data_IF_204241835992
#
_entry.id   IF_204241835992
#
_cell.length_a   1.000
_cell.length_b   1.000
_cell.length_c   1.000
_cell.angle_alpha   90.00
_cell.angle_beta   90.00
_cell.angle_gamma   90.00
#
_symmetry.space_group_name_H-M   'P 1'
#
loop_
_entity.id
_entity.type
_entity.pdbx_description
1 polymer ?
#
# COMPACT_ATOMS: atom_id res chain seq x y z
N UNK A 1 4.30 -0.81 12.91
CA UNK A 1 3.18 -2.13 13.60
C UNK A 1 1.85 -2.16 13.16
N UNK A 2 1.37 -0.84 12.47
CA UNK A 2 -0.18 -0.51 12.85
C UNK A 2 -0.64 -1.53 11.44
N UNK A 3 -0.04 -1.34 10.16
CA UNK A 3 0.05 -2.10 9.09
C UNK A 3 -0.23 -3.53 9.35
N UNK A 4 0.47 -4.37 10.26
CA UNK A 4 1.21 -5.48 10.19
C UNK A 4 0.63 -6.34 11.52
N UNK A 5 0.27 -5.66 12.78
CA UNK A 5 -0.66 -6.18 13.90
C UNK A 5 -2.21 -5.86 14.24
N UNK A 6 -2.60 -4.52 13.38
CA UNK A 6 -3.65 -3.62 13.30
C UNK A 6 -3.23 -2.68 14.66
N UNK A 7 -2.15 -2.63 15.59
CA UNK A 7 -2.18 -1.89 16.16
C UNK A 7 -0.84 -1.00 15.95
N UNK A 8 -0.78 0.52 16.91
CA UNK A 8 0.50 1.13 16.90
C UNK A 8 0.42 1.73 18.52
N UNK A 9 1.66 1.83 19.13
CA UNK A 9 1.59 2.38 20.52
C UNK A 9 2.66 3.21 20.34
N UNK A 10 2.47 4.52 20.80
CA UNK A 10 3.49 5.52 21.21
C UNK A 10 3.25 6.30 22.05
N UNK A 11 4.31 5.71 23.43
CA UNK A 11 4.43 6.08 25.05
C UNK A 11 5.37 7.55 24.84
N UNK A 12 4.62 8.75 25.34
CA UNK A 12 5.37 9.79 25.62
C UNK A 12 5.91 9.76 27.23
N UNK A 13 7.10 9.55 26.93
CA UNK A 13 8.05 10.33 28.00
C UNK A 13 8.34 11.09 28.54
N UNK A 14 7.44 11.52 29.69
CA UNK A 14 7.41 12.75 30.51
C UNK A 14 8.20 13.35 31.33
N UNK A 15 8.71 14.35 31.37
CA UNK A 15 9.65 15.07 32.05
C UNK A 15 8.92 15.72 33.37
N UNK A 16 9.73 16.21 34.82
CA UNK A 16 9.07 15.53 36.02
C UNK A 16 8.43 17.07 36.32
N UNK A 17 8.18 18.21 35.01
CA UNK A 17 7.65 19.01 35.01
C UNK A 17 5.93 18.76 34.14
N UNK A 18 5.96 17.17 33.78
CA UNK A 18 4.53 17.50 33.06
C UNK A 18 4.87 17.00 31.46
N UNK A 19 5.67 17.96 31.18
CA UNK A 19 6.05 18.36 29.53
C UNK A 19 6.51 16.49 29.14
N UNK A 20 6.28 16.47 27.67
CA UNK A 20 6.78 15.66 26.69
C UNK A 20 7.88 15.77 26.48
N UNK A 21 8.83 14.91 26.48
CA UNK A 21 10.48 15.11 26.71
C UNK A 21 10.39 14.32 24.77
N UNK A 22 10.17 12.93 24.97
CA UNK A 22 10.58 12.19 23.62
C UNK A 22 9.29 11.43 23.61
N UNK A 23 8.66 10.90 22.37
CA UNK A 23 8.02 9.99 21.67
C UNK A 23 8.67 8.90 21.46
N UNK A 24 8.22 7.62 21.63
CA UNK A 24 8.49 6.23 21.75
C UNK A 24 7.52 5.44 20.98
N UNK A 25 8.19 4.79 19.78
CA UNK A 25 7.17 3.87 19.26
C UNK A 25 7.38 2.59 20.16
N UNK A 26 6.34 2.11 20.49
CA UNK A 26 6.35 0.47 21.02
C UNK A 26 6.14 -0.76 20.22
N UNK A 27 7.07 -1.79 20.36
CA UNK A 27 6.97 -3.03 19.51
C UNK A 27 5.48 -3.12 19.99
N UNK A 28 4.23 -3.12 19.30
CA UNK A 28 3.11 -3.92 19.73
C UNK A 28 2.98 -5.25 19.97
N UNK A 29 3.36 -5.89 19.82
CA UNK A 29 3.83 -7.57 19.72
C UNK A 29 3.92 -7.91 21.32
N UNK A 30 4.85 -6.48 21.82
CA UNK A 30 4.78 -6.68 23.86
C UNK A 30 4.05 -5.97 24.40
N UNK A 31 3.00 -4.88 23.90
CA UNK A 31 1.93 -4.28 24.34
C UNK A 31 0.93 -4.77 25.17
N UNK A 32 0.47 -5.19 25.78
CA UNK A 32 -0.96 -5.54 26.58
C UNK A 32 -1.52 -4.27 26.83
N UNK A 33 -3.00 -4.60 26.76
CA UNK A 33 -3.72 -3.56 26.73
C UNK A 33 -4.23 -4.14 28.36
N UNK A 34 -4.60 -2.91 29.30
CA UNK A 34 -5.17 -3.35 30.27
C UNK A 34 -6.62 -2.38 30.98
N UNK A 35 -7.69 -2.91 30.56
CA UNK A 35 -8.86 -3.02 30.38
C UNK A 35 -9.20 -1.89 32.32
N UNK A 36 -10.16 -1.00 31.87
CA UNK A 36 -10.73 -0.47 33.47
C UNK A 36 -11.81 -1.07 33.44
N UNK A 37 -12.10 -2.38 33.22
CA UNK A 37 -13.66 -2.96 33.32
C UNK A 37 -14.79 -2.57 32.53
N UNK A 38 -14.79 -1.31 31.76
CA UNK A 38 -15.79 -0.97 30.58
C UNK A 38 -16.00 -1.42 29.22
N UNK A 39 -16.82 -1.33 28.59
CA UNK A 39 -16.84 -2.13 27.56
C UNK A 39 -15.64 -1.51 26.38
N UNK A 40 -15.24 -0.39 26.55
CA UNK A 40 -13.93 0.34 25.53
C UNK A 40 -13.09 1.00 26.47
N UNK A 41 -12.99 1.02 27.82
CA UNK A 41 -12.40 1.74 28.75
C UNK A 41 -11.24 1.06 28.82
N UNK A 42 -9.62 1.79 28.63
CA UNK A 42 -8.48 1.66 28.75
C UNK A 42 -8.09 1.84 30.15
N UNK A 43 -7.11 1.19 30.66
CA UNK A 43 -7.12 1.96 32.28
C UNK A 43 -5.66 2.58 31.76
N UNK A 44 -5.03 1.45 31.33
CA UNK A 44 -3.44 1.77 30.74
C UNK A 44 -3.17 0.49 30.04
N UNK A 45 -1.85 0.40 29.71
CA UNK A 45 -0.85 -0.38 28.83
C UNK A 45 -0.07 -0.79 29.67
N UNK A 46 0.62 -2.46 29.47
CA UNK A 46 2.17 -3.17 30.16
C UNK A 46 2.71 -3.34 28.86
N UNK A 47 4.00 -2.93 29.12
CA UNK A 47 4.64 -3.29 28.24
C UNK A 47 6.37 -4.61 28.52
N UNK A 48 6.26 -5.59 28.16
CA UNK A 48 6.79 -6.95 29.01
C UNK A 48 7.94 -6.70 28.61
N UNK A 49 8.75 -6.41 27.22
CA UNK A 49 9.61 -6.05 26.97
C UNK A 49 11.12 -6.11 27.60
N UNK A 50 10.92 -4.94 28.58
CA UNK A 50 11.24 -3.89 29.47
C UNK A 50 10.83 -4.17 30.91
N UNK A 51 9.56 -5.27 31.21
CA UNK A 51 9.05 -5.57 32.08
C UNK A 51 8.45 -4.04 32.64
N UNK A 52 7.53 -3.18 32.06
CA UNK A 52 6.87 -1.89 32.56
C UNK A 52 5.64 -2.66 32.92
N UNK A 53 5.38 -2.92 33.95
CA UNK A 53 3.87 -3.41 34.16
C UNK A 53 3.10 -2.32 33.90
N UNK A 54 2.80 -1.03 34.35
CA UNK A 54 1.75 -0.39 33.96
C UNK A 54 2.69 1.30 33.02
N UNK A 55 1.80 1.14 32.34
CA UNK A 55 2.08 2.93 31.69
C UNK A 55 0.53 3.21 31.45
N UNK A 56 0.21 4.78 31.84
CA UNK A 56 -1.19 5.37 32.08
C UNK A 56 -1.57 5.55 31.09
N UNK A 57 -3.16 5.10 30.65
CA UNK A 57 -3.79 5.28 29.13
C UNK A 57 -3.43 7.06 28.67
N UNK A 58 -3.40 7.68 29.35
CA UNK A 58 -2.98 9.03 29.05
C UNK A 58 -1.82 9.20 28.67
N UNK A 59 -0.71 8.65 28.34
CA UNK A 59 0.38 9.04 28.13
C UNK A 59 0.96 7.58 27.27
N UNK A 60 -0.22 7.80 26.76
CA UNK A 60 0.30 6.37 24.84
C UNK A 60 -1.00 6.78 24.06
N UNK A 61 -0.36 7.43 23.18
CA UNK A 61 -0.91 7.17 22.00
C UNK A 61 -1.39 6.26 21.28
N UNK A 62 -2.35 5.37 21.45
CA UNK A 62 -2.72 3.77 20.48
C UNK A 62 -4.10 4.15 18.91
N UNK A 63 -3.49 4.06 18.36
CA UNK A 63 -3.51 4.10 16.91
C UNK A 63 -3.93 2.33 16.48
N UNK A 64 -5.24 2.04 16.08
CA UNK A 64 -5.68 0.75 15.85
C UNK A 64 -6.46 0.90 14.57
N UNK A 65 -6.86 -0.26 13.74
CA UNK A 65 -7.67 -0.38 12.51
C UNK A 65 -9.34 -0.88 13.46
N UNK A 66 -10.00 -0.60 12.75
CA UNK A 66 -11.62 -1.26 12.92
C UNK A 66 -11.14 -2.85 13.50
N UNK A 67 -11.96 -3.26 14.58
CA UNK A 67 -11.98 -4.59 14.79
C UNK A 67 -13.41 -4.79 15.31
N UNK A 68 -14.26 -5.73 14.00
CA UNK A 68 -15.44 -6.04 14.11
C UNK A 68 -15.68 -7.10 15.32
N UNK A 69 -14.75 -7.72 16.05
CA UNK A 69 -14.90 -8.78 16.78
C UNK A 69 -15.03 -8.17 18.49
N UNK A 70 -16.29 -8.41 18.87
CA UNK A 70 -16.43 -8.44 20.62
C UNK A 70 -16.90 -9.73 21.20
N UNK A 71 -15.45 -9.38 22.24
CA UNK A 71 -15.50 -10.70 23.18
C UNK A 71 -15.05 -10.15 24.55
N UNK A 72 -15.31 -11.16 25.67
CA UNK A 72 -15.05 -11.53 27.02
C UNK A 72 -13.50 -11.22 27.26
N UNK A 73 -13.02 -11.11 26.65
CA UNK A 73 -11.34 -10.98 26.34
C UNK A 73 -10.95 -9.41 26.21
N UNK A 74 -11.45 -8.93 25.77
CA UNK A 74 -11.82 -7.38 25.59
C UNK A 74 -10.89 -7.48 23.98
N UNK A 75 -11.25 -8.44 22.88
CA UNK A 75 -10.74 -7.94 21.37
C UNK A 75 -11.16 -6.45 21.00
N UNK A 76 -12.12 -5.95 21.35
CA UNK A 76 -12.32 -4.87 20.58
C UNK A 76 -11.37 -3.60 21.03
N UNK A 77 -10.84 -3.95 22.47
CA UNK A 77 -9.90 -2.80 22.28
C UNK A 77 -8.66 -2.84 21.44
N UNK A 78 -8.15 -4.07 20.78
CA UNK A 78 -7.14 -4.15 19.82
C UNK A 78 -7.55 -4.08 18.58
N UNK A 79 -6.88 -3.57 17.61
CA UNK A 79 -7.25 -3.70 16.22
C UNK A 79 -6.94 -4.49 15.47
N UNK A 80 -7.85 -4.95 14.47
CA UNK A 80 -8.03 -6.01 13.81
C UNK A 80 -6.80 -5.96 12.61
N UNK A 81 -5.75 -6.74 12.00
CA UNK A 81 -4.22 -6.70 11.46
C UNK A 81 -5.28 -7.21 10.28
N UNK A 82 -4.94 -6.03 9.27
CA UNK A 82 -5.25 -6.48 7.76
C UNK A 82 -4.46 -7.82 7.12
N UNK A 83 -3.36 -8.47 7.76
CA UNK A 83 -3.17 -9.67 7.51
C UNK A 83 -3.59 -10.66 8.18
N UNK A 84 -4.14 -10.62 8.98
CA UNK A 84 -5.33 -11.75 10.35
C UNK A 84 -6.13 -11.55 9.07
N UNK A 85 -6.97 -10.34 8.82
CA UNK A 85 -8.25 -10.75 7.30
C UNK A 85 -7.75 -11.37 6.14
N UNK A 86 -6.71 -11.49 5.91
CA UNK A 86 -6.19 -11.79 4.81
C UNK A 86 -5.22 -13.27 5.24
N UNK A 87 -5.74 -13.98 5.94
CA UNK A 87 -4.95 -14.68 6.70
C UNK A 87 -4.82 -16.44 5.37
N UNK A 88 -5.72 -16.47 4.64
CA UNK A 88 -6.11 -17.83 3.82
C UNK A 88 -5.28 -17.12 2.68
N UNK A 89 -5.17 -15.86 2.49
CA UNK A 89 -4.58 -15.61 1.37
C UNK A 89 -2.60 -15.78 1.41
N UNK A 90 -2.36 -15.35 2.82
CA UNK A 90 -1.45 -15.38 3.44
C UNK A 90 -0.92 -17.16 3.43
N UNK A 91 -1.40 -18.06 3.96
CA UNK A 91 -1.58 -19.31 3.99
C UNK A 91 -1.11 -20.36 2.85
N UNK A 92 -2.52 -19.48 2.06
CA UNK A 92 -2.17 -20.07 0.89
C UNK A 92 -0.46 -20.04 -0.17
N UNK A 93 -0.38 -18.59 0.19
CA UNK A 93 1.17 -18.19 -0.03
C UNK A 93 2.48 -19.27 -0.09
N UNK A 94 2.16 -19.06 1.61
CA UNK A 94 2.85 -20.25 2.10
C UNK A 94 3.06 -21.71 1.87
N UNK A 95 2.26 -22.46 2.23
CA UNK A 95 1.51 -23.64 1.60
C UNK A 95 2.09 -24.10 -0.38
N UNK A 96 2.01 -22.96 -1.02
CA UNK A 96 2.70 -23.01 -2.52
C UNK A 96 3.93 -22.86 -2.60
N UNK A 97 4.55 -22.28 -1.57
CA UNK A 97 5.73 -21.72 -1.47
C UNK A 97 6.95 -23.25 -1.27
N UNK A 98 6.03 -23.57 -0.20
CA UNK A 98 6.46 -24.66 0.73
C UNK A 98 6.42 -25.82 -0.10
N UNK A 99 5.50 -26.21 -1.19
CA UNK A 99 5.12 -27.50 -1.78
C UNK A 99 5.93 -27.37 -3.04
N UNK A 100 6.46 -25.80 -3.81
CA UNK A 100 7.12 -26.01 -4.91
C UNK A 100 8.44 -26.21 -3.92
N UNK A 101 9.16 -25.81 -2.89
CA UNK A 101 10.54 -25.88 -2.45
C UNK A 101 10.75 -27.46 -2.49
N UNK A 102 9.78 -28.58 -1.86
CA UNK A 102 8.84 -29.51 -1.45
C UNK A 102 9.36 -30.46 -2.82
N UNK A 103 8.54 -29.71 -3.89
CA UNK A 103 8.89 -30.36 -5.06
C UNK A 103 10.27 -30.42 -5.84
N UNK A 104 11.46 -29.25 -5.43
CA UNK A 104 12.36 -29.10 -5.84
C UNK A 104 13.66 -30.06 -4.94
N UNK A 105 13.08 -30.31 -3.91
CA UNK A 105 14.18 -30.87 -3.32
C UNK A 105 13.84 -32.12 -3.16
N UNK A 106 12.87 -32.74 -3.50
CA UNK A 106 11.98 -34.26 -3.58
C UNK A 106 11.68 -34.26 -5.24
N UNK A 107 13.06 -34.43 -5.83
CA UNK A 107 13.14 -34.79 -7.55
C UNK A 107 12.14 -36.67 -7.69
N UNK A 108 11.02 -36.63 -7.04
CA UNK A 108 10.36 -37.50 -6.99
C UNK A 108 10.77 -38.24 -8.35
N UNK A 109 10.84 -39.54 -8.55
CA UNK A 109 11.02 -40.26 -10.03
C UNK A 109 10.23 -39.44 -11.32
N UNK A 110 10.78 -39.18 -12.15
CA UNK A 110 10.52 -38.64 -13.10
C UNK A 110 9.37 -39.50 -13.96
N UNK A 111 9.33 -40.50 -13.71
CA UNK A 111 8.94 -41.30 -14.05
C UNK A 111 8.59 -42.78 -13.89
N UNK A 112 7.77 -43.97 -14.14
CA UNK A 112 7.51 -45.11 -13.43
C UNK A 112 8.27 -45.69 -15.22
N UNK A 113 9.25 -46.82 -14.82
CA UNK A 113 9.77 -47.35 -15.91
C UNK A 113 8.86 -48.82 -15.62
N UNK A 114 8.51 -49.61 -16.83
CA UNK A 114 7.91 -50.84 -16.23
C UNK A 114 8.08 -51.55 -17.65
N UNK A 115 8.07 -53.11 -17.48
CA UNK A 115 8.30 -54.04 -18.36
C UNK A 115 6.86 -53.99 -19.38
N UNK A 116 6.56 -54.32 -20.46
CA UNK A 116 5.82 -54.81 -21.14
C UNK A 116 5.56 -56.03 -21.11
N UNK A 117 4.68 -56.50 -21.45
CA UNK A 117 3.78 -57.42 -20.88
C UNK A 117 4.55 -59.02 -21.52
N UNK A 118 5.08 -59.16 -22.28
CA UNK A 118 6.21 -60.30 -23.05
C UNK A 118 7.36 -60.30 -22.52
N UNK A 119 8.26 -59.87 -21.71
CA UNK A 119 9.19 -60.13 -20.75
C UNK A 119 8.70 -60.09 -19.16
N UNK A 120 8.24 -61.51 -18.48
CA UNK A 120 8.59 -61.44 -16.88
C UNK A 120 9.88 -60.94 -16.38
N UNK A 121 9.63 -59.52 -15.99
CA UNK A 121 11.11 -59.48 -15.10
C UNK A 121 11.08 -59.48 -13.75
N UNK A 122 12.12 -60.79 -13.34
CA UNK A 122 12.52 -61.06 -12.51
C UNK A 122 12.56 -60.31 -11.17
N UNK A 123 12.38 -60.42 -9.85
CA UNK A 123 12.52 -59.51 -8.89
C UNK A 123 14.18 -58.90 -8.88
N UNK A 124 15.07 -59.83 -9.09
CA UNK A 124 16.47 -59.99 -9.41
C UNK A 124 17.08 -58.80 -10.24
N UNK A 125 16.17 -58.90 -11.51
CA UNK A 125 16.84 -57.81 -12.66
C UNK A 125 16.36 -56.87 -12.29
N UNK A 126 15.08 -56.27 -12.04
CA UNK A 126 14.39 -55.12 -11.77
C UNK A 126 14.91 -54.83 -10.20
N UNK A 127 16.30 -55.34 -9.67
CA UNK A 127 16.68 -55.10 -8.35
C UNK A 127 18.09 -54.41 -9.04
N UNK A 128 18.57 -54.99 -10.04
CA UNK A 128 19.48 -54.69 -10.91
C UNK A 128 19.84 -53.12 -11.93
N UNK A 129 18.95 -53.35 -12.45
CA UNK A 129 18.25 -52.05 -13.17
C UNK A 129 18.01 -50.82 -12.58
N UNK A 130 17.33 -51.11 -11.22
CA UNK A 130 17.47 -49.52 -10.11
C UNK A 130 18.65 -49.18 -9.61
N UNK A 131 19.56 -50.50 -9.35
CA UNK A 131 21.05 -50.47 -8.74
C UNK A 131 21.70 -49.41 -9.75
N UNK A 132 21.85 -50.27 -11.16
CA UNK A 132 22.38 -49.63 -12.46
C UNK A 132 22.00 -47.73 -12.75
N UNK A 133 19.99 -47.86 -12.97
CA UNK A 133 19.83 -46.27 -12.50
C UNK A 133 20.07 -45.46 -11.73
N UNK A 134 20.43 -46.29 -10.57
CA UNK A 134 20.97 -45.60 -9.30
C UNK A 134 22.49 -44.89 -9.13
N UNK A 135 23.24 -45.76 -9.81
CA UNK A 135 24.46 -45.75 -10.03
C UNK A 135 24.69 -44.88 -11.03
N UNK A 136 24.18 -44.45 -12.22
CA UNK A 136 24.47 -43.24 -13.20
C UNK A 136 23.54 -42.79 -13.32
N UNK A 137 22.72 -42.01 -12.31
CA UNK A 137 21.49 -40.48 -12.30
C UNK A 137 21.74 -40.42 -10.94
N UNK A 138 21.48 -41.40 -9.88
CA UNK A 138 21.22 -40.86 -8.47
C UNK A 138 22.30 -39.94 -7.89
N UNK A 139 22.08 -39.19 -6.96
CA UNK A 139 22.69 -37.92 -5.94
C UNK A 139 23.92 -39.36 -5.16
N UNK A 140 25.26 -38.93 -5.65
CA UNK A 140 25.62 -39.55 -4.09
C UNK A 140 25.74 -38.85 -3.04
N UNK A 141 25.60 -39.43 -1.46
CA UNK A 141 25.37 -38.79 -0.34
C UNK A 141 26.26 -38.17 0.34
N UNK A 142 27.25 -37.26 -0.85
CA UNK A 142 28.09 -36.21 -0.10
C UNK A 142 27.89 -34.82 -1.11
N UNK A 143 26.29 -34.83 -2.38
CA UNK A 143 26.00 -33.83 -2.69
C UNK A 143 26.90 -33.58 -4.09
N UNK A 144 27.59 -33.79 -4.49
CA UNK A 144 28.29 -34.27 -5.94
C UNK A 144 26.76 -34.58 -6.80
N UNK A 145 26.51 -33.59 -7.80
CA UNK A 145 25.66 -34.13 -8.61
C UNK A 145 26.57 -34.76 -9.79
N UNK A 146 26.55 -35.96 -9.98
CA UNK A 146 26.75 -37.06 -10.87
C UNK A 146 26.58 -36.02 -12.23
N UNK A 147 27.36 -35.50 -13.37
CA UNK A 147 27.02 -35.21 -14.59
C UNK A 147 27.14 -36.17 -15.55
N UNK A 148 25.56 -36.43 -15.69
CA UNK A 148 25.37 -37.90 -16.43
C UNK A 148 24.39 -37.14 -17.30
N UNK A 149 23.95 -36.05 -17.81
CA UNK A 149 22.99 -35.51 -18.68
C UNK A 149 23.49 -35.83 -19.89
N UNK A 150 22.55 -36.39 -20.35
CA UNK A 150 22.38 -36.81 -21.87
C UNK A 150 23.22 -38.29 -22.28
N UNK A 151 23.67 -39.23 -20.49
CA UNK A 151 23.43 -40.56 -21.36
C UNK A 151 22.47 -41.11 -21.27
N UNK A 152 22.26 -42.44 -22.41
CA UNK A 152 21.51 -43.02 -22.70
C UNK A 152 21.50 -44.17 -22.17
N UNK A 153 20.40 -44.77 -21.64
CA UNK A 153 20.34 -46.12 -20.87
C UNK A 153 19.73 -47.07 -21.61
N UNK A 154 20.51 -48.03 -22.21
CA UNK A 154 20.59 -49.33 -22.99
C UNK A 154 20.10 -50.34 -22.20
N UNK A 155 18.92 -50.46 -22.59
CA UNK A 155 18.10 -51.82 -21.68
C UNK A 155 17.85 -52.76 -22.36
N UNK A 156 18.33 -54.02 -22.10
CA UNK A 156 18.38 -55.42 -22.90
C UNK A 156 16.42 -55.70 -23.04
N UNK A 157 15.61 -55.61 -22.64
CA UNK A 157 14.62 -55.69 -22.58
C UNK A 157 13.50 -54.08 -23.23
N UNK A 158 12.13 -54.90 -23.70
CA UNK A 158 11.48 -53.56 -24.25
C UNK A 158 10.92 -53.29 -22.85
N UNK A 159 10.94 -51.69 -22.74
CA UNK A 159 10.15 -50.85 -21.57
C UNK A 159 9.48 -49.79 -22.08
N UNK A 160 7.86 -49.71 -21.19
CA UNK A 160 7.32 -48.76 -21.35
C UNK A 160 8.21 -47.76 -20.20
N UNK A 161 7.83 -46.30 -20.58
CA UNK A 161 7.91 -45.46 -19.57
C UNK A 161 6.29 -44.47 -19.76
N UNK A 162 5.90 -44.24 -18.10
CA UNK A 162 4.90 -43.64 -17.73
C UNK A 162 5.58 -42.33 -17.22
N UNK A 163 5.38 -41.16 -17.95
CA UNK A 163 6.32 -39.96 -17.58
C UNK A 163 4.94 -39.59 -16.24
N UNK A 164 5.84 -39.36 -15.26
CA UNK A 164 5.40 -38.72 -13.92
C UNK A 164 6.04 -37.78 -13.39
N UNK A 165 6.50 -36.82 -14.40
CA UNK A 165 7.26 -35.34 -14.58
C UNK A 165 6.16 -34.70 -13.90
N UNK A 166 6.43 -33.22 -13.35
CA UNK A 166 5.57 -32.13 -13.34
C UNK A 166 4.83 -31.75 -14.34
N UNK A 167 3.24 -31.93 -13.55
CA UNK A 167 2.41 -31.79 -14.71
C UNK A 167 2.05 -30.08 -14.74
N UNK A 168 1.28 -29.25 -15.33
CA UNK A 168 1.11 -28.16 -16.02
C UNK A 168 0.61 -27.23 -14.45
N UNK A 169 0.75 -28.49 -13.20
CA UNK A 169 0.06 -27.59 -12.24
C UNK A 169 1.65 -26.57 -11.41
N UNK A 170 2.63 -26.60 -12.45
CA UNK A 170 3.80 -25.84 -11.94
C UNK A 170 3.76 -24.21 -12.87
N UNK A 171 3.19 -24.37 -13.73
CA UNK A 171 3.01 -23.43 -14.41
C UNK A 171 1.55 -22.57 -13.76
N UNK A 172 0.43 -23.22 -12.95
CA UNK A 172 -0.39 -23.02 -11.99
C UNK A 172 -0.22 -22.16 -10.64
N UNK A 173 1.13 -22.57 -10.37
CA UNK A 173 1.86 -22.23 -8.92
C UNK A 173 2.62 -20.67 -9.03
N UNK A 174 2.87 -20.25 -10.36
CA UNK A 174 3.36 -18.81 -10.89
C UNK A 174 2.24 -18.02 -11.08
N UNK A 175 1.22 -18.30 -11.61
CA UNK A 175 0.51 -17.75 -11.36
C UNK A 175 -0.58 -17.73 -10.24
N UNK A 176 -0.74 -18.60 -9.39
CA UNK A 176 -1.30 -18.45 -7.72
C UNK A 176 -0.24 -17.67 -7.33
N UNK A 177 0.88 -17.16 -7.48
CA UNK A 177 1.64 -16.24 -6.76
C UNK A 177 1.34 -14.68 -7.59
N UNK A 178 1.02 -14.68 -8.52
CA UNK A 178 0.40 -13.35 -9.32
C UNK A 178 -0.94 -12.75 -8.58
N UNK A 179 -1.75 -13.82 -8.20
CA UNK A 179 -3.38 -14.17 -7.97
C UNK A 179 -2.51 -13.45 -6.47
N UNK A 180 -2.06 -13.80 -5.84
CA UNK A 180 -2.07 -13.80 -3.94
C UNK A 180 -1.12 -12.63 -3.89
N UNK A 181 0.09 -11.72 -4.84
CA UNK A 181 0.35 -10.39 -4.54
C UNK A 181 -1.14 -9.69 -5.05
N UNK A 182 -2.04 -9.76 -6.20
CA UNK A 182 -2.80 -8.51 -6.04
C UNK A 182 -3.91 -8.62 -4.99
N UNK A 183 -3.86 -10.08 -4.57
CA UNK A 183 -5.04 -10.06 -3.27
C UNK A 183 -4.36 -9.34 -1.97
N UNK A 184 -3.07 -9.90 -1.81
CA UNK A 184 -2.44 -8.45 -0.53
C UNK A 184 -2.30 -7.31 -1.20
N UNK A 185 -2.40 -6.76 -2.44
CA UNK A 185 -2.39 -5.48 -2.89
C UNK A 185 -4.00 -5.08 -2.21
N UNK A 186 -4.54 -5.55 -2.49
CA UNK A 186 -5.95 -5.21 -2.33
C UNK A 186 -6.61 -4.76 -0.95
N UNK A 187 -5.84 -5.74 -0.15
CA UNK A 187 -5.91 -5.51 1.81
C UNK A 187 -5.66 -4.39 1.74
N UNK A 188 -4.20 -4.34 1.34
CA UNK A 188 -3.69 -2.76 1.87
C UNK A 188 -4.27 -1.87 0.97
N UNK A 189 -4.85 -1.52 -0.13
CA UNK A 189 -5.44 -0.67 -0.76
C UNK A 189 -4.52 -0.22 -1.94
N UNK A 190 -3.04 -0.88 -2.14
CA UNK A 190 -1.99 -0.95 -2.80
C UNK A 190 -1.93 -1.65 -4.42
N UNK A 191 -1.69 -0.67 -5.75
CA UNK A 191 -1.97 -1.43 -6.94
C UNK A 191 -0.66 -1.84 -7.33
N UNK A 192 -0.81 -3.63 -7.35
CA UNK A 192 0.11 -4.05 -7.84
C UNK A 192 1.21 -3.64 -8.50
N UNK A 193 0.77 -2.61 -9.70
CA UNK A 193 1.82 -2.45 -10.91
C UNK A 193 3.18 -1.96 -10.01
N UNK A 194 2.80 -1.27 -8.19
CA UNK A 194 4.36 -0.73 -7.74
C UNK A 194 4.91 -2.11 -7.30
N UNK A 195 4.79 -3.38 -7.44
CA UNK A 195 5.24 -4.53 -6.64
C UNK A 195 6.22 -5.28 -7.92
N UNK A 196 5.89 -4.62 -9.09
CA UNK A 196 7.05 -5.15 -10.03
C UNK A 196 6.23 -6.54 -10.76
N UNK A 197 4.05 -6.17 -10.79
CA UNK A 197 3.42 -6.86 -11.54
C UNK A 197 3.37 -7.06 -12.53
N UNK A 198 4.19 -8.11 -13.84
CA UNK A 198 4.15 -7.74 -15.04
C UNK A 198 3.57 -7.69 -15.88
N UNK A 199 1.99 -7.84 -15.62
CA UNK A 199 0.96 -7.82 -16.61
C UNK A 199 0.25 -6.25 -16.37
N UNK A 200 0.78 -6.20 -15.16
CA UNK A 200 0.00 -4.05 -14.97
C UNK A 200 1.08 -3.21 -15.12
N UNK A 201 2.58 -3.27 -15.58
CA UNK A 201 3.53 -2.21 -15.30
C UNK A 201 3.46 -1.89 -16.92
N UNK A 202 3.33 -0.46 -16.66
CA UNK A 202 3.11 0.27 -17.92
C UNK A 202 3.94 1.51 -17.37
N UNK A 203 4.67 2.74 -17.70
CA UNK A 203 4.96 3.83 -17.17
C UNK A 203 3.68 4.45 -17.10
N UNK A 204 2.71 4.57 -17.62
CA UNK A 204 1.46 5.42 -17.24
C UNK A 204 1.23 5.12 -15.42
N UNK A 205 0.65 3.76 -15.74
CA UNK A 205 0.30 2.96 -14.57
C UNK A 205 0.56 3.36 -13.40
N UNK A 206 2.34 2.70 -13.82
CA UNK A 206 2.74 3.34 -12.26
C UNK A 206 3.49 4.89 -11.75
N UNK A 207 2.71 5.67 -12.44
CA UNK A 207 2.90 6.76 -12.08
C UNK A 207 0.92 7.53 -10.77
N UNK A 208 0.54 6.51 -12.19
CA UNK A 208 -1.07 6.70 -11.12
C UNK A 208 -1.20 5.50 -10.28
N UNK A 209 -0.12 5.19 -9.90
CA UNK A 209 -0.42 3.83 -9.01
C UNK A 209 0.23 4.82 -8.02
N UNK A 210 1.27 5.25 -7.79
CA UNK A 210 2.03 6.38 -6.74
C UNK A 210 1.12 7.14 -6.58
N UNK A 211 0.26 8.07 -7.62
CA UNK A 211 -0.47 8.91 -6.55
C UNK A 211 -1.81 7.93 -6.09
N UNK A 212 -2.23 7.30 -6.65
CA UNK A 212 -3.53 6.62 -5.92
C UNK A 212 -2.93 6.16 -4.48
N UNK A 213 -2.12 5.54 -4.41
CA UNK A 213 -1.30 4.49 -2.78
C UNK A 213 -0.94 6.20 -1.80
N UNK A 214 -0.39 7.18 -2.26
CA UNK A 214 -0.66 8.49 -1.60
C UNK A 214 -1.85 8.69 -1.60
N UNK A 215 -3.08 9.50 -2.17
CA UNK A 215 -4.11 9.63 -1.79
C UNK A 215 -5.01 8.77 -0.99
N UNK A 216 -5.23 7.18 -1.46
CA UNK A 216 -6.24 6.41 -0.99
C UNK A 216 -5.56 5.87 0.85
N UNK A 217 -3.86 5.75 0.47
CA UNK A 217 -3.50 4.71 1.89
C UNK A 217 -2.81 5.58 2.76
N UNK A 218 -1.77 6.32 2.30
CA UNK A 218 -0.85 7.74 2.69
C UNK A 218 -1.30 8.37 3.32
N UNK A 219 -2.65 9.21 3.07
CA UNK A 219 -3.20 10.53 3.67
C UNK A 219 -4.39 9.99 4.33
N UNK A 220 -4.64 9.10 4.26
CA UNK A 220 -5.96 8.68 5.37
C UNK A 220 -4.76 8.31 6.87
N UNK A 221 -3.58 7.74 6.46
CA UNK A 221 -2.81 7.03 7.61
C UNK A 221 -2.35 8.53 8.62
N UNK A 222 -1.88 9.32 7.26
CA UNK A 222 -1.20 11.05 7.95
C UNK A 222 -2.42 11.43 8.36
N UNK A 223 -3.93 11.98 7.81
CA UNK A 223 -5.11 12.09 8.97
C UNK A 223 -5.05 11.49 9.81
N UNK A 224 -5.09 10.29 10.12
CA UNK A 224 -5.37 9.38 11.69
C UNK A 224 -4.26 9.52 12.65
N UNK A 225 -3.05 10.10 12.08
CA UNK A 225 -1.98 10.38 12.86
C UNK A 225 -1.83 11.86 13.47
N UNK A 226 -2.34 12.65 12.87
CA UNK A 226 -2.58 14.14 12.97
C UNK A 226 -3.49 14.65 14.20
N UNK A 227 -4.93 13.68 13.70
CA UNK A 227 -5.80 13.75 14.44
C UNK A 227 -5.28 13.39 15.98
N UNK A 228 -4.85 12.42 15.85
CA UNK A 228 -4.41 11.42 17.07
C UNK A 228 -2.80 12.15 18.26
N UNK A 229 -2.70 12.66 16.99
CA UNK A 229 -1.35 13.98 18.10
C UNK A 229 -1.91 15.24 18.64
N UNK A 230 -2.76 15.70 17.77
CA UNK A 230 -4.08 16.76 17.88
C UNK A 230 -4.85 16.73 19.25
N UNK A 231 -5.38 15.75 19.64
CA UNK A 231 -5.84 14.99 20.85
C UNK A 231 -5.44 15.10 21.64
N UNK A 232 -4.01 14.33 21.27
CA UNK A 232 -3.16 13.86 22.79
C UNK A 232 -2.31 15.59 22.90
N UNK A 233 -1.76 15.90 22.20
CA UNK A 233 -1.36 17.39 22.62
C UNK A 233 -2.03 18.61 22.74
N UNK A 234 -3.87 18.16 22.94
CA UNK A 234 -4.75 19.40 23.07
C UNK A 234 -4.15 20.50 24.08
N UNK A 235 -3.84 19.87 25.64
CA UNK A 235 -3.67 20.51 26.35
C UNK A 235 -2.07 21.56 26.59
N UNK A 236 -1.11 21.04 25.67
CA UNK A 236 -0.14 21.80 25.76
C UNK A 236 0.42 22.78 24.28
N UNK A 237 -0.22 22.20 23.12
CA UNK A 237 -0.54 23.54 22.25
C UNK A 237 -0.91 24.72 22.25
N UNK A 238 -2.31 24.33 23.31
CA UNK A 238 -2.75 25.63 23.48
C UNK A 238 -3.75 26.31 22.44
N UNK A 239 -4.86 26.62 23.01
CA UNK A 239 -5.48 27.13 22.21
C UNK A 239 -5.63 27.80 20.63
N UNK A 240 -5.77 27.69 19.90
CA UNK A 240 -5.56 28.23 18.02
C UNK A 240 -4.31 27.60 17.82
N UNK A 241 -3.64 26.76 17.98
CA UNK A 241 -2.71 26.13 17.30
C UNK A 241 -3.27 24.69 16.84
N UNK A 242 -3.07 23.95 15.91
CA UNK A 242 -2.99 22.30 15.89
C UNK A 242 -1.62 22.01 14.48
N UNK A 243 -1.65 20.73 15.09
CA UNK A 243 -1.09 20.15 14.34
C UNK A 243 -0.95 19.06 12.90
N UNK A 244 -0.29 20.32 11.68
CA UNK A 244 -0.91 19.71 10.68
C UNK A 244 0.34 18.91 9.85
N UNK A 245 0.33 18.55 9.00
CA UNK A 245 1.34 17.18 7.65
C UNK A 245 1.66 18.86 6.35
N UNK A 246 2.50 18.80 6.12
CA UNK A 246 2.45 19.84 4.74
C UNK A 246 2.51 18.77 3.15
N UNK A 247 1.49 18.56 2.57
CA UNK A 247 1.03 18.20 1.30
C UNK A 247 2.13 18.49 -0.09
N UNK A 248 2.48 19.50 0.03
CA UNK A 248 3.13 20.03 -1.05
C UNK A 248 4.54 19.18 -1.22
N UNK A 249 4.86 18.75 0.01
CA UNK A 249 6.52 17.78 0.25
C UNK A 249 6.17 16.54 -0.62
N UNK A 250 5.08 16.13 -1.38
CA UNK A 250 4.74 14.68 -2.06
C UNK A 250 4.71 15.57 -3.75
N UNK A 251 5.51 15.18 -4.43
CA UNK A 251 5.99 15.42 -6.14
C UNK A 251 4.48 14.85 -6.74
N UNK A 252 4.26 13.98 -6.21
CA UNK A 252 3.15 13.19 -7.21
C UNK A 252 1.89 13.94 -7.00
N UNK A 253 1.64 14.95 -6.06
CA UNK A 253 0.65 15.63 -5.67
C UNK A 253 0.64 17.16 -6.13
N UNK A 254 1.83 17.49 -6.52
CA UNK A 254 2.03 18.39 -7.05
C UNK A 254 1.41 18.80 -8.32
N UNK A 255 1.43 17.57 -9.37
CA UNK A 255 0.63 18.21 -10.47
C UNK A 255 -0.66 18.30 -10.85
N UNK A 256 -1.71 17.78 -9.58
CA UNK A 256 -2.51 18.54 -9.42
C UNK A 256 -2.83 20.26 -9.02
N UNK A 257 -1.99 20.24 -8.12
CA UNK A 257 -1.12 21.66 -7.79
C UNK A 257 -0.91 22.69 -9.31
N UNK A 258 -0.23 21.85 -10.19
CA UNK A 258 -0.40 22.37 -11.03
C UNK A 258 -1.56 22.67 -12.34
N UNK A 259 -2.71 21.36 -12.63
CA UNK A 259 -4.20 21.76 -12.82
C UNK A 259 -4.74 22.60 -12.32
N UNK A 260 -4.66 22.32 -11.32
CA UNK A 260 -5.66 23.68 -10.34
C UNK A 260 -5.09 24.84 -10.55
N UNK A 261 -3.75 25.26 -10.97
CA UNK A 261 -3.49 26.67 -11.57
C UNK A 261 -3.91 26.76 -12.82
N UNK A 262 -4.08 25.91 -13.32
CA UNK A 262 -4.34 26.29 -15.01
C UNK A 262 -6.42 26.66 -14.69
N UNK A 263 -6.53 26.12 -14.27
CA UNK A 263 -8.18 25.76 -13.76
C UNK A 263 -8.42 27.19 -12.94
N UNK A 264 -7.64 27.35 -12.16
CA UNK A 264 -7.99 28.82 -11.11
C UNK A 264 -7.45 29.93 -12.46
N UNK A 265 -6.26 29.63 -13.29
CA UNK A 265 -6.13 30.92 -13.70
C UNK A 265 -7.19 31.26 -14.86
N UNK A 266 -7.61 30.30 -15.45
CA UNK A 266 -9.23 30.17 -16.49
C UNK A 266 -10.45 31.15 -15.77
N UNK A 267 -10.49 31.00 -14.12
CA UNK A 267 -11.83 31.21 -13.35
C UNK A 267 -11.57 32.69 -13.08
N UNK A 268 -12.34 33.77 -13.75
CA UNK A 268 -12.74 34.81 -13.65
C UNK A 268 -12.95 35.50 -12.36
N UNK A 269 -14.04 34.48 -12.30
CA UNK A 269 -15.07 34.77 -11.27
C UNK A 269 -14.63 34.33 -9.80
N UNK A 270 -13.62 34.27 -9.76
CA UNK A 270 -13.06 33.80 -8.20
C UNK A 270 -11.84 35.02 -7.91
N UNK A 271 -11.91 35.62 -6.91
CA UNK A 271 -10.92 36.64 -6.19
C UNK A 271 -9.91 36.12 -6.09
N UNK A 272 -8.24 36.63 -6.58
CA UNK A 272 -7.17 36.63 -6.42
C UNK A 272 -6.64 35.96 -4.79
N UNK A 273 -7.83 36.44 -4.07
CA UNK A 273 -7.44 35.78 -2.64
C UNK A 273 -7.96 34.36 -2.22
N UNK A 274 -9.15 34.12 -3.42
CA UNK A 274 -9.77 32.76 -2.95
C UNK A 274 -8.59 32.14 -3.83
N UNK A 275 -8.14 32.45 -4.95
CA UNK A 275 -7.09 31.80 -5.88
C UNK A 275 -5.81 31.09 -5.18
N UNK A 276 -5.37 32.37 -3.78
CA UNK A 276 -4.37 32.14 -3.24
C UNK A 276 -4.96 31.20 -2.28
N UNK A 277 -5.87 31.09 -1.82
CA UNK A 277 -6.35 30.19 -0.68
C UNK A 277 -6.87 29.01 -0.87
N UNK A 278 -7.23 28.61 -2.18
CA UNK A 278 -7.40 27.19 -2.99
C UNK A 278 -5.85 26.76 -3.18
N UNK A 279 -4.72 27.12 -3.58
CA UNK A 279 -3.31 27.31 -3.93
C UNK A 279 -2.44 27.13 -2.67
N UNK A 280 -3.02 27.05 -1.57
CA UNK A 280 -2.57 27.34 -0.21
C UNK A 280 -1.49 28.66 0.16
N UNK A 281 -1.60 29.26 -0.92
CA UNK A 281 -0.65 30.55 -0.48
C UNK A 281 -1.73 31.38 0.62
N UNK A 282 -0.98 32.14 1.40
CA UNK A 282 -1.42 33.11 2.20
C UNK A 282 -2.33 33.89 1.53
N UNK A 283 -3.43 34.71 1.72
CA UNK A 283 -3.89 35.75 1.15
C UNK A 283 -3.63 36.89 1.56
N UNK A 284 -3.21 37.82 0.48
CA UNK A 284 -3.07 39.36 0.27
C UNK A 284 -3.75 40.52 1.74
N UNK A 285 -3.24 41.42 2.34
CA UNK A 285 -4.04 42.60 2.99
C UNK A 285 -4.24 43.56 1.46
N UNK A 286 -3.88 43.67 0.66
CA UNK A 286 -4.55 44.36 -0.30
C UNK A 286 -6.29 44.26 -0.78
N UNK A 287 -7.08 45.56 -0.65
CA UNK A 287 -8.53 45.05 -0.59
C UNK A 287 -8.62 44.94 -1.97
N UNK A 288 -7.56 45.27 -2.91
CA UNK A 288 -8.09 44.93 -4.28
C UNK A 288 -7.85 43.23 -4.81
N UNK A 289 -7.12 42.69 -3.63
CA UNK A 289 -7.34 41.34 -4.01
C UNK A 289 -8.32 40.19 -3.89
N UNK A 290 -9.60 40.68 -2.96
CA UNK A 290 -11.07 40.61 -2.85
C UNK A 290 -11.67 40.99 -3.87
N UNK A 291 -11.13 41.85 -4.97
CA UNK A 291 -12.28 42.41 -6.16
C UNK A 291 -12.53 41.22 -7.22
N UNK A 292 -12.96 40.81 -7.95
CA UNK A 292 -13.36 40.37 -9.15
C UNK A 292 -12.83 41.03 -10.36
N UNK A 293 -11.77 40.34 -10.80
CA UNK A 293 -10.80 41.19 -11.84
C UNK A 293 -11.48 40.72 -13.45
N UNK A 294 -12.39 41.04 -14.21
CA UNK A 294 -13.33 40.72 -15.57
C UNK A 294 -12.02 41.15 -16.93
N UNK A 295 -11.64 40.13 -16.78
CA UNK A 295 -10.36 39.73 -18.40
C UNK A 295 -11.56 41.02 -19.15
N UNK A 296 -10.55 41.95 -19.86
CA UNK A 296 -10.50 42.96 -21.19
C UNK A 296 -11.42 42.17 -22.15
N UNK A 297 -12.89 42.27 -23.01
CA UNK A 297 -13.12 41.41 -23.99
C UNK A 297 -14.59 41.03 -23.73
N UNK A 298 -14.68 40.34 -21.94
CA UNK A 298 -16.10 39.70 -21.91
C UNK A 298 -17.02 41.26 -22.12
N UNK A 299 -17.93 41.29 -22.47
CA UNK A 299 -19.21 42.38 -23.03
C UNK A 299 -20.25 41.30 -22.31
N UNK A 300 -20.77 41.93 -21.71
CA UNK A 300 -22.24 42.02 -21.25
C UNK A 300 -23.45 41.74 -21.99
N UNK A 301 -24.20 41.11 -22.03
CA UNK A 301 -25.33 40.68 -23.17
C UNK A 301 -26.14 42.27 -23.25
N UNK A 302 -26.03 42.69 -22.47
CA UNK A 302 -27.05 43.77 -22.42
C UNK A 302 -26.09 44.93 -23.85
N UNK A 303 -24.79 45.02 -23.15
CA UNK A 303 -23.79 45.99 -24.07
C UNK A 303 -23.79 45.25 -25.72
N UNK A 304 -23.63 43.96 -25.86
CA UNK A 304 -23.96 43.39 -27.20
C UNK A 304 -25.02 43.67 -28.19
N UNK A 305 -26.46 44.05 -27.04
CA UNK A 305 -27.26 44.55 -27.60
C UNK A 305 -27.32 46.05 -27.84
N UNK A 306 -26.41 46.87 -27.44
CA UNK A 306 -26.13 48.52 -27.47
C UNK A 306 -25.66 48.45 -28.75
N UNK A 307 -23.82 47.40 -28.95
CA UNK A 307 -23.79 47.75 -30.18
C UNK A 307 -24.12 47.07 -31.42
N UNK A 308 -25.31 46.80 -31.52
CA UNK A 308 -26.14 46.00 -32.44
C UNK A 308 -27.07 47.45 -33.18
N UNK A 309 -27.18 48.01 -32.34
CA UNK A 309 -28.32 49.47 -32.24
C UNK A 309 -27.77 50.54 -33.14
N UNK A 310 -27.70 50.56 -34.64
CA UNK A 310 -27.13 51.75 -35.37
C UNK A 310 -27.15 53.50 -34.96
N UNK A 311 -28.42 53.45 -34.17
CA UNK A 311 -28.79 54.54 -33.61
C UNK A 311 -27.45 55.34 -32.70
N UNK A 312 -26.68 54.53 -31.76
CA UNK A 312 -25.99 54.44 -30.74
C UNK A 312 -24.30 54.96 -30.82
N UNK A 313 -24.24 55.11 -32.47
CA UNK A 313 -22.69 55.27 -32.77
C UNK A 313 -22.49 56.46 -33.28
N UNK A 314 -23.33 57.27 -32.50
CA UNK A 314 -23.06 58.64 -32.86
C UNK A 314 -22.79 59.65 -31.99
N UNK A 315 -22.93 59.19 -30.38
CA UNK A 315 -22.21 59.82 -29.46
C UNK A 315 -21.45 59.46 -28.89
N UNK A 316 -20.42 58.74 -29.14
CA UNK A 316 -18.75 58.78 -28.59
C UNK A 316 -18.26 59.35 -29.61
N UNK A 317 -18.19 60.18 -30.32
CA UNK A 317 -17.36 61.14 -30.95
C UNK A 317 -16.66 62.44 -29.93
N UNK A 318 -16.53 62.29 -28.81
CA UNK A 318 -15.71 63.71 -28.08
C UNK A 318 -15.32 63.13 -26.74
N UNK A 319 -14.33 62.15 -26.83
CA UNK A 319 -13.52 62.13 -26.05
C UNK A 319 -12.15 62.42 -26.79
N UNK A 320 -11.58 63.68 -26.18
CA UNK A 320 -10.71 64.29 -26.49
C UNK A 320 -9.39 64.06 -25.48
N UNK A 321 -8.72 63.27 -26.47
CA UNK A 321 -7.55 62.20 -25.99
C UNK A 321 -6.43 64.02 -25.38
N UNK A 322 -6.08 64.25 -24.58
CA UNK A 322 -5.11 65.23 -24.39
C UNK A 322 -3.45 64.53 -24.73
N UNK A 323 -3.10 65.14 -25.51
CA UNK A 323 -1.52 65.26 -26.04
C UNK A 323 -0.21 64.81 -24.94
N UNK A 324 0.10 63.23 -25.04
CA UNK A 324 1.43 63.37 -24.93
C UNK A 324 2.40 64.17 -24.93
N UNK A 325 3.05 64.82 -23.52
CA UNK A 325 4.36 65.34 -23.56
C UNK A 325 5.25 64.38 -23.45
#
# INVERSE_FOLDING_TARGET
>A
YKLITGNSYIWANRLANGKVAELVTLPSQYVAIISDGTINGVEGYSFTLVGWDFLDAKDVIHLKYFNPYFDTNGSQLYGLSPLQAAYRTVQRSNDAKDTSVGMLQNQGPKGILYADESNNFGQEEAGKLKEDFYNQYGTKSQGQIVQNAGKILIAGAKLGWVNMGLSPIDLQLLESEKVTLRELCNVYGVNSALFNDPDNKTYNNMKEAKKEMLTQVVLPELVALRDAFNRFFASEIGNGYYIDFDITVFPELQEDMKELSGILSQSWWITPNEKRAAMRYDTSADPAMDEIFIPAGYLRIDELTMLQDPTNAQQQGDYNIPPVK
#
